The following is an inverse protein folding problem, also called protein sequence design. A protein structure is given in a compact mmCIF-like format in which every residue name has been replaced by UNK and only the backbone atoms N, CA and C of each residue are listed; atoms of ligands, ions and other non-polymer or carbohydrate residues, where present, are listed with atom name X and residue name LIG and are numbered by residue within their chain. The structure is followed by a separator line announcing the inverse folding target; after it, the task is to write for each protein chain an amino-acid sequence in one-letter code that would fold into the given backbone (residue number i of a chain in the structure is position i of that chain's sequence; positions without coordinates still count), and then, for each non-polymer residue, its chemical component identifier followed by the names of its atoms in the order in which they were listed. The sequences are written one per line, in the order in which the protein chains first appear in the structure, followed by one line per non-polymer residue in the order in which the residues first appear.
data_IF_914444287696
#
_entry.id   IF_914444287696
#
_cell.length_a   1.000
_cell.length_b   1.000
_cell.length_c   1.000
_cell.angle_alpha   90.00
_cell.angle_beta   90.00
_cell.angle_gamma   90.00
#
_symmetry.space_group_name_H-M   'P 1'
#
loop_
_entity.id
_entity.type
_entity.pdbx_description
1 polymer ?
#
# COMPACT_ATOMS: atom_id res chain seq x y z
N UNK A 1 -10.05 -15.38 19.29
CA UNK A 1 -9.01 -14.77 18.37
C UNK A 1 -8.56 -16.11 17.36
N UNK A 2 -9.34 -16.97 17.30
CA UNK A 2 -8.98 -18.12 16.04
C UNK A 2 -9.66 -17.70 14.79
N UNK A 3 -10.32 -16.95 14.48
CA UNK A 3 -10.55 -16.31 13.30
C UNK A 3 -10.00 -15.13 12.74
N UNK A 4 -8.95 -14.56 12.81
CA UNK A 4 -8.06 -13.91 12.39
C UNK A 4 -7.42 -14.34 11.31
N UNK A 5 -6.72 -15.75 11.72
CA UNK A 5 -6.30 -16.87 10.96
C UNK A 5 -6.13 -17.19 9.53
N UNK A 6 -7.49 -17.40 9.54
CA UNK A 6 -8.09 -18.49 8.40
C UNK A 6 -8.18 -17.43 7.13
N UNK A 7 -8.43 -16.47 7.55
CA UNK A 7 -8.98 -15.67 6.23
C UNK A 7 -7.76 -14.49 5.55
N UNK A 8 -6.53 -14.21 5.84
CA UNK A 8 -5.52 -13.13 5.74
C UNK A 8 -5.12 -13.81 4.04
N UNK A 9 -5.23 -12.66 3.05
CA UNK A 9 -4.84 -12.77 1.60
C UNK A 9 -3.45 -11.57 1.48
N UNK A 10 -3.29 -11.79 -0.13
CA UNK A 10 -2.48 -10.79 -0.74
C UNK A 10 -3.35 -10.22 -1.33
N UNK A 11 -3.18 -8.98 -1.45
CA UNK A 11 -3.73 -7.71 -1.76
C UNK A 11 -2.58 -6.94 -2.71
N UNK A 12 -2.69 -6.60 -4.00
CA UNK A 12 -1.97 -6.24 -4.87
C UNK A 12 -2.72 -4.80 -5.28
N UNK A 13 -1.46 -3.55 -4.95
CA UNK A 13 -1.89 -2.45 -5.32
C UNK A 13 -1.16 -1.86 -6.75
N UNK A 14 -1.48 -1.90 -7.40
CA UNK A 14 -1.22 -1.56 -9.06
C UNK A 14 -0.97 -0.06 -9.54
N UNK A 15 -0.73 0.58 -10.02
CA UNK A 15 -0.99 2.06 -10.54
C UNK A 15 -1.79 1.74 -11.71
N UNK A 16 -2.56 2.75 -11.82
CA UNK A 16 -3.89 2.29 -13.31
C UNK A 16 -3.79 3.72 -13.86
N UNK A 17 -3.15 4.77 -13.37
CA UNK A 17 -3.28 6.44 -13.64
C UNK A 17 -1.89 5.98 -14.59
N UNK A 18 -1.07 6.90 -15.55
CA UNK A 18 -0.08 7.03 -16.54
C UNK A 18 0.42 7.66 -15.80
N UNK A 19 1.77 7.39 -15.66
CA UNK A 19 2.96 7.98 -15.16
C UNK A 19 3.29 9.50 -15.33
N UNK A 20 2.72 10.25 -16.41
CA UNK A 20 2.51 11.29 -16.69
C UNK A 20 1.45 12.20 -15.79
N UNK A 21 0.88 11.03 -15.62
CA UNK A 21 -1.11 11.56 -14.72
C UNK A 21 -0.30 12.86 -13.80
N UNK A 22 -1.33 14.33 -14.12
CA UNK A 22 -1.49 15.09 -13.21
C UNK A 22 -1.98 15.22 -11.70
N UNK A 23 -2.60 13.83 -11.99
CA UNK A 23 -3.45 13.42 -10.54
C UNK A 23 -2.52 13.07 -9.59
N UNK A 24 -0.96 12.60 -9.89
CA UNK A 24 -0.16 12.08 -9.34
C UNK A 24 0.22 13.11 -8.45
N UNK A 25 0.41 14.77 -8.76
CA UNK A 25 1.11 15.87 -8.06
C UNK A 25 1.75 15.76 -7.72
N UNK A 26 3.22 14.95 -8.18
CA UNK A 26 4.67 14.91 -7.66
C UNK A 26 4.71 13.54 -6.28
N UNK A 27 3.50 12.82 -6.15
CA UNK A 27 3.61 11.80 -5.41
C UNK A 27 4.05 10.74 -5.87
N UNK A 28 5.35 9.70 -5.10
CA UNK A 28 5.79 8.76 -5.54
C UNK A 28 5.23 7.94 -6.17
N UNK A 29 5.18 7.23 -7.47
CA UNK A 29 4.55 6.02 -7.80
C UNK A 29 5.45 4.57 -7.80
N UNK A 30 4.48 3.87 -6.98
CA UNK A 30 4.72 2.53 -6.90
C UNK A 30 3.99 2.21 -7.73
N UNK A 31 5.44 0.67 -8.57
CA UNK A 31 5.10 0.05 -9.44
C UNK A 31 4.37 -1.20 -9.18
N UNK A 32 4.37 -1.62 -8.15
CA UNK A 32 3.48 -2.41 -6.99
C UNK A 32 3.77 -2.70 -6.21
N UNK A 33 2.91 -3.03 -4.85
CA UNK A 33 2.85 -3.32 -3.94
C UNK A 33 1.81 -4.67 -3.13
N UNK A 34 2.63 -5.49 -2.40
CA UNK A 34 1.30 -6.34 -1.98
C UNK A 34 1.79 -6.53 -0.72
N UNK A 35 0.21 -6.53 -0.16
CA UNK A 35 0.23 -6.39 1.51
C UNK A 35 -0.56 -7.66 1.97
N UNK A 36 -0.44 -8.49 2.93
CA UNK A 36 -1.04 -9.35 3.48
C UNK A 36 -2.47 -8.37 4.65
N UNK A 37 -3.52 -8.77 4.00
CA UNK A 37 -4.45 -8.21 4.91
C UNK A 37 -5.80 -8.57 4.79
N UNK A 38 -6.81 -9.07 5.91
CA UNK A 38 -8.01 -9.42 5.97
C UNK A 38 -9.00 -8.82 5.04
N UNK A 39 -8.45 -7.56 4.71
CA UNK A 39 -9.96 -6.97 4.03
C UNK A 39 -9.18 -5.81 3.12
N UNK A 40 -9.82 -5.14 1.69
CA UNK A 40 -9.13 -4.72 1.02
C UNK A 40 -8.80 -2.56 2.06
N UNK A 41 -9.41 -2.62 2.58
CA UNK A 41 -9.48 -1.03 3.41
C UNK A 41 -7.85 -1.60 4.31
N UNK A 42 -7.71 -2.62 4.73
CA UNK A 42 -6.71 -2.97 5.86
C UNK A 42 -5.15 -3.12 5.20
N UNK A 43 -5.07 -3.42 3.64
CA UNK A 43 -4.49 -3.51 2.50
C UNK A 43 -3.76 -2.07 2.41
N UNK A 44 -5.01 -1.37 2.06
CA UNK A 44 -4.69 0.42 1.72
C UNK A 44 -3.77 1.11 2.91
N UNK A 45 -4.51 0.77 4.34
CA UNK A 45 -4.35 1.80 4.87
C UNK A 45 -2.81 0.60 5.46
N UNK A 46 -2.29 0.10 5.11
CA UNK A 46 -1.13 -0.82 5.75
C UNK A 46 0.20 -0.17 4.64
N UNK A 47 -0.29 -0.31 3.30
CA UNK A 47 0.31 0.27 2.14
C UNK A 47 0.74 2.11 2.64
N UNK A 48 -0.33 3.11 2.90
CA UNK A 48 -0.05 3.99 3.30
C UNK A 48 0.91 4.28 4.93
N UNK A 49 0.76 3.37 5.33
CA UNK A 49 1.75 3.11 6.60
C UNK A 49 3.44 3.28 6.14
N UNK A 50 3.16 1.92 4.96
CA UNK A 50 4.82 1.62 5.23
C UNK A 50 5.55 3.14 3.72
N UNK A 51 4.40 3.40 2.99
CA UNK A 51 5.05 4.90 2.47
C UNK A 51 5.61 6.02 3.00
N UNK A 52 4.68 6.00 4.56
CA UNK A 52 4.34 7.28 5.49
C UNK A 52 6.04 6.65 6.29
N UNK A 53 6.49 5.14 6.53
CA UNK A 53 7.02 5.23 7.53
C UNK A 53 8.80 5.03 6.56
N UNK A 54 8.76 4.93 5.43
CA UNK A 54 9.59 5.00 4.61
C UNK A 54 10.18 6.61 4.27
N UNK A 55 9.04 7.62 4.23
CA UNK A 55 8.77 8.80 3.73
C UNK A 55 9.91 9.90 5.42
N UNK A 56 9.38 9.22 6.65
CA UNK A 56 9.77 9.73 7.98
C UNK A 56 11.42 9.27 8.25
N UNK A 57 12.00 7.83 7.66
CA UNK A 57 13.15 7.66 7.34
C UNK A 57 14.63 8.37 6.57
N UNK A 58 13.86 9.02 5.64
CA UNK A 58 14.34 9.75 4.41
C UNK A 58 14.21 10.98 5.02
N UNK A 59 13.53 12.29 5.52
CA UNK A 59 13.50 13.50 5.52
C UNK A 59 13.51 13.67 7.02
N UNK A 60 14.25 14.43 7.96
CA UNK A 60 14.02 15.22 9.22
C UNK A 60 14.08 16.76 8.52
N UNK A 61 13.95 16.36 6.90
CA UNK A 61 14.50 18.03 6.59
C UNK A 61 13.45 18.15 5.38
N UNK A 62 12.61 17.74 5.44
CA UNK A 62 11.38 17.61 4.24
C UNK A 62 10.29 17.53 5.01
N UNK A 63 9.64 18.66 5.43
CA UNK A 63 8.36 19.21 5.71
C UNK A 63 7.00 19.42 5.09
N UNK A 64 7.67 19.72 3.89
CA UNK A 64 6.48 19.85 2.74
C UNK A 64 5.68 18.77 2.16
N UNK A 65 6.04 17.26 2.60
CA UNK A 65 5.59 16.14 2.07
C UNK A 65 4.48 15.62 3.11
N UNK A 66 4.20 16.50 4.47
CA UNK A 66 3.23 15.89 5.08
C UNK A 66 2.02 15.92 5.05
N UNK A 67 1.67 17.01 4.25
CA UNK A 67 0.21 17.30 4.03
C UNK A 67 -0.35 16.53 2.50
N UNK A 68 0.20 15.87 1.93
CA UNK A 68 -0.87 14.62 0.85
C UNK A 68 -1.34 13.87 1.13
N UNK A 69 -2.60 13.30 0.75
CA UNK A 69 -3.14 12.08 1.09
C UNK A 69 -2.27 11.27 0.21
N UNK A 70 -1.96 9.80 0.46
CA UNK A 70 -1.13 8.70 -0.04
C UNK A 70 -1.65 8.34 -1.68
N UNK A 71 -1.34 8.43 -2.33
CA UNK A 71 -1.80 8.01 -4.00
C UNK A 71 -2.26 6.59 -3.50
N UNK A 72 -1.88 5.87 -2.81
CA UNK A 72 -2.77 4.53 -2.45
C UNK A 72 -4.08 4.79 -1.97
N UNK A 73 -4.64 6.05 -1.43
CA UNK A 73 -5.62 6.27 -1.07
C UNK A 73 -6.76 7.06 -2.33
N UNK A 74 -5.86 6.70 -3.46
CA UNK A 74 -6.77 7.34 -4.73
C UNK A 74 -7.26 6.18 -5.92
N UNK A 75 -8.24 5.74 -5.83
CA UNK A 75 -8.65 4.45 -6.40
C UNK A 75 -8.38 4.80 -8.39
N UNK A 76 -8.38 6.28 -8.61
CA UNK A 76 -7.79 6.53 -9.83
C UNK A 76 -6.58 6.55 -9.82
N UNK A 77 -5.89 6.02 -8.94
CA UNK A 77 -4.67 6.13 -9.06
C UNK A 77 -4.04 4.78 -8.94
N UNK A 78 -4.82 4.15 -8.11
CA UNK A 78 -4.37 2.87 -7.53
C UNK A 78 -5.50 2.22 -7.42
N UNK A 79 -5.43 0.58 -8.52
CA UNK A 79 -6.35 -0.58 -8.33
C UNK A 79 -5.58 -1.48 -7.22
N UNK A 80 -6.56 -1.98 -6.15
CA UNK A 80 -6.61 -2.93 -5.73
C UNK A 80 -7.09 -4.48 -5.62
N UNK A 81 -6.40 -5.06 -5.85
CA UNK A 81 -6.84 -6.75 -6.56
C UNK A 81 -6.60 -7.61 -5.23
N UNK A 82 -7.28 -8.99 -5.29
CA UNK A 82 -6.84 -9.66 -4.28
C UNK A 82 -6.28 -10.74 -5.30
N UNK A 83 -4.92 -11.02 -4.75
CA UNK A 83 -4.52 -11.98 -5.24
C UNK A 83 -5.08 -14.15 -4.93
N UNK A 84 -4.93 -14.89 -5.68
CA UNK A 84 -5.31 -15.84 -5.69
C UNK A 84 -4.69 -16.74 -4.53
N UNK A 85 -3.48 -16.37 -4.14
CA UNK A 85 -2.52 -17.06 -3.22
C UNK A 85 -2.88 -16.55 -1.52
N UNK A 86 -2.56 -17.61 -1.17
CA UNK A 86 -2.62 -17.23 0.62
C UNK A 86 -1.86 -16.11 0.68
N UNK A 87 -1.36 -15.45 2.35
CA UNK A 87 -0.61 -15.45 2.85
C UNK A 87 0.26 -16.08 3.51
N UNK A 88 1.74 -15.54 3.31
CA UNK A 88 2.85 -16.28 3.36
C UNK A 88 2.54 -16.55 4.89
N UNK A 89 3.08 -18.02 5.30
CA UNK A 89 3.39 -18.85 6.29
C UNK A 89 4.10 -17.97 7.32
N UNK A 90 3.17 -17.24 8.51
CA UNK A 90 4.45 -16.60 9.37
C UNK A 90 3.88 -14.87 9.15
N UNK A 91 3.07 -14.84 8.19
CA UNK A 91 2.78 -13.27 7.61
C UNK A 91 1.74 -12.42 8.81
N UNK A 92 1.87 -11.37 9.37
CA UNK A 92 0.74 -10.65 9.63
C UNK A 92 0.06 -10.00 9.26
N UNK A 93 -1.06 -9.12 9.76
CA UNK A 93 -2.05 -8.68 8.96
C UNK A 93 -1.03 -6.84 8.94
N UNK A 94 -1.19 -6.47 7.86
CA UNK A 94 -0.52 -5.51 7.88
C UNK A 94 0.95 -5.45 7.02
N UNK A 95 1.41 -6.62 7.43
CA UNK A 95 2.96 -6.82 6.17
C UNK A 95 3.05 -6.68 5.03
N UNK A 96 3.63 -6.15 4.83
CA UNK A 96 3.94 -5.42 3.18
C UNK A 96 4.90 -6.51 2.62
N UNK A 97 5.02 -7.72 2.00
CA UNK A 97 5.73 -8.61 1.80
C UNK A 97 6.44 -8.40 0.46
N UNK A 98 5.86 -7.36 -0.57
CA UNK A 98 6.68 -6.96 -1.64
C UNK A 98 6.51 -5.68 -1.93
N UNK A 99 7.59 -4.02 -2.54
CA UNK A 99 7.07 -3.29 -2.56
C UNK A 99 8.07 -2.11 -3.77
N UNK A 100 7.48 -1.83 -4.45
CA UNK A 100 8.80 -1.69 -5.77
C UNK A 100 8.30 -0.02 -6.86
#
# INVERSE_FOLDING_TARGET
MKDMAETLRVWRLSPVAQTVDPAWQGRRIWTRVDVVAGTVGEAILAAVRHEQALTANTDQNSQDHQQGRSGFEDERLYRVDRLPEAAPAGALPGDVVFAE
#
